data_IF_111684302850
#
_entry.id   IF_111684302850
#
_cell.length_a   1.000
_cell.length_b   1.000
_cell.length_c   1.000
_cell.angle_alpha   90.00
_cell.angle_beta   90.00
_cell.angle_gamma   90.00
#
_symmetry.space_group_name_H-M   'P 1'
#
loop_
_entity.id
_entity.type
_entity.pdbx_description
1 polymer ?
#
# COMPACT_ATOMS: atom_id res chain seq x y z
N UNK A 1 -24.73 -75.85 6.81
CA UNK A 1 -25.60 -74.67 6.88
C UNK A 1 -26.22 -74.41 7.74
N UNK A 2 -26.26 -73.23 8.30
CA UNK A 2 -26.98 -72.10 9.42
C UNK A 2 -26.18 -70.81 9.43
N UNK A 3 -26.61 -70.02 7.97
CA UNK A 3 -26.28 -68.65 8.30
C UNK A 3 -27.13 -68.30 9.35
N UNK A 4 -26.72 -66.95 10.18
CA UNK A 4 -26.88 -65.88 10.36
C UNK A 4 -26.31 -65.39 10.80
N UNK A 5 -26.35 -63.77 10.22
CA UNK A 5 -26.10 -62.15 10.54
C UNK A 5 -26.76 -61.62 11.50
N UNK A 6 -26.11 -61.31 12.75
CA UNK A 6 -26.24 -59.77 13.13
C UNK A 6 -25.13 -59.32 13.52
N UNK A 7 -25.20 -58.29 12.96
CA UNK A 7 -24.67 -57.07 12.98
C UNK A 7 -24.44 -56.68 15.22
N UNK A 8 -23.12 -56.18 15.28
CA UNK A 8 -23.02 -55.37 16.43
C UNK A 8 -21.65 -54.28 16.47
N UNK A 9 -21.81 -52.82 15.40
CA UNK A 9 -21.03 -52.14 15.57
C UNK A 9 -20.88 -51.95 17.00
N UNK A 10 -19.66 -52.19 17.48
CA UNK A 10 -19.02 -52.09 18.69
C UNK A 10 -17.92 -50.51 18.09
N UNK A 11 -18.25 -49.54 18.03
CA UNK A 11 -17.39 -48.07 17.02
C UNK A 11 -16.49 -48.10 18.99
N UNK A 12 -15.26 -48.34 19.05
CA UNK A 12 -14.11 -48.29 19.20
C UNK A 12 -13.10 -47.56 18.27
N UNK A 13 -13.20 -46.30 17.81
CA UNK A 13 -11.72 -45.37 17.66
C UNK A 13 -11.22 -45.15 18.97
N UNK A 14 -10.70 -45.87 19.02
CA UNK A 14 -9.46 -45.43 19.74
C UNK A 14 -8.74 -44.12 19.18
N UNK A 15 -8.79 -42.98 19.67
CA UNK A 15 -7.97 -42.03 18.93
C UNK A 15 -6.33 -41.96 18.97
N UNK A 16 -5.52 -41.90 17.82
CA UNK A 16 -3.94 -41.71 18.52
C UNK A 16 -4.10 -40.38 18.58
N UNK A 17 -3.19 -40.13 19.63
CA UNK A 17 -2.89 -39.17 20.71
C UNK A 17 -2.30 -37.86 19.02
N UNK A 18 -2.68 -36.49 18.76
CA UNK A 18 -1.87 -36.37 17.29
C UNK A 18 -0.83 -35.80 18.86
N UNK A 19 0.62 -36.53 18.33
CA UNK A 19 2.01 -36.13 18.41
C UNK A 19 2.14 -34.73 18.13
N UNK A 20 2.61 -33.49 18.94
CA UNK A 20 3.02 -32.44 18.61
C UNK A 20 3.78 -32.47 17.56
N UNK A 21 3.10 -31.48 16.50
CA UNK A 21 3.84 -30.59 15.35
C UNK A 21 5.06 -29.71 16.56
N UNK A 22 6.13 -29.60 16.43
CA UNK A 22 6.70 -28.50 16.79
C UNK A 22 6.01 -27.55 15.97
N UNK A 23 5.40 -26.37 16.35
CA UNK A 23 5.24 -25.24 15.74
C UNK A 23 6.55 -24.47 15.18
N UNK A 24 6.99 -24.71 14.05
CA UNK A 24 8.29 -24.06 13.86
C UNK A 24 7.25 -22.32 13.47
N UNK A 25 7.58 -21.90 14.77
CA UNK A 25 7.32 -20.34 14.50
C UNK A 25 9.06 -20.02 14.11
N UNK A 26 8.94 -19.92 12.64
CA UNK A 26 9.71 -18.99 11.74
C UNK A 26 9.36 -18.37 12.86
N UNK A 27 10.73 -17.58 13.53
CA UNK A 27 10.68 -16.13 14.12
C UNK A 27 10.45 -14.84 12.96
N UNK A 28 9.10 -14.95 12.65
CA UNK A 28 8.24 -13.22 11.86
C UNK A 28 9.30 -12.85 12.30
N UNK A 29 10.43 -12.30 11.79
CA UNK A 29 11.05 -10.75 12.07
C UNK A 29 9.98 -9.68 12.47
N UNK A 30 10.43 -9.35 13.56
CA UNK A 30 9.48 -8.35 13.85
C UNK A 30 9.75 -7.12 13.01
N UNK A 31 8.76 -6.94 12.16
CA UNK A 31 8.44 -5.95 10.99
C UNK A 31 8.86 -4.94 11.74
N UNK A 32 9.81 -3.71 12.03
CA UNK A 32 10.04 -2.58 12.94
C UNK A 32 8.77 -1.86 12.31
N UNK A 33 7.62 -0.69 12.84
CA UNK A 33 6.80 -0.13 12.47
C UNK A 33 7.52 0.36 11.42
N UNK A 34 6.72 0.32 9.95
CA UNK A 34 7.16 1.02 9.38
C UNK A 34 6.75 2.13 9.06
N UNK A 35 8.27 3.36 8.83
CA UNK A 35 8.52 4.79 9.37
C UNK A 35 7.82 5.17 7.79
N UNK A 36 6.63 6.23 8.26
CA UNK A 36 6.03 6.88 7.00
C UNK A 36 7.04 7.51 6.39
N UNK A 37 7.13 7.38 4.82
CA UNK A 37 8.30 7.95 4.22
C UNK A 37 9.66 7.55 4.13
N UNK A 38 9.90 6.28 5.44
CA UNK A 38 10.58 5.49 4.68
C UNK A 38 11.21 5.05 3.29
N UNK A 39 12.37 4.44 3.80
CA UNK A 39 13.15 3.92 2.08
C UNK A 39 13.46 2.75 2.13
N UNK A 40 13.53 1.57 2.56
CA UNK A 40 13.82 0.13 2.81
C UNK A 40 14.98 0.04 2.07
N UNK A 41 15.83 -0.53 2.33
CA UNK A 41 16.89 -1.11 1.37
C UNK A 41 17.55 -0.25 0.01
N UNK A 42 17.36 1.42 0.61
CA UNK A 42 17.59 2.31 -0.04
C UNK A 42 18.54 2.65 0.82
N UNK A 43 19.90 3.71 -0.27
CA UNK A 43 20.66 4.42 0.93
C UNK A 43 20.36 5.95 0.35
N UNK A 44 21.09 7.07 1.10
CA UNK A 44 21.02 8.55 0.25
C UNK A 44 22.29 8.71 0.41
N UNK A 45 23.14 8.71 -0.64
CA UNK A 45 24.23 9.01 -0.69
C UNK A 45 24.79 10.77 -0.43
N UNK A 46 25.87 10.96 0.94
CA UNK A 46 26.08 12.43 0.21
C UNK A 46 25.68 13.42 1.50
N UNK A 47 25.94 14.55 1.21
CA UNK A 47 25.75 15.63 2.27
C UNK A 47 25.43 15.17 3.69
N UNK A 48 25.81 14.22 4.24
CA UNK A 48 26.38 14.14 6.13
C UNK A 48 26.73 14.77 6.82
N UNK A 49 26.79 15.70 7.50
CA UNK A 49 26.75 16.37 8.57
C UNK A 49 27.22 15.69 10.18
N UNK A 50 26.59 14.80 10.38
CA UNK A 50 26.22 14.18 11.55
C UNK A 50 26.44 12.54 11.43
N UNK A 51 26.66 11.50 12.18
CA UNK A 51 26.38 10.44 12.54
C UNK A 51 26.83 9.95 13.83
N UNK A 52 25.42 9.28 13.86
CA UNK A 52 25.23 9.11 15.37
C UNK A 52 24.30 7.62 15.45
N UNK A 53 25.36 7.07 16.80
CA UNK A 53 24.19 5.66 17.06
C UNK A 53 23.03 5.82 17.01
N UNK A 54 22.78 4.59 16.51
CA UNK A 54 21.40 4.54 16.39
C UNK A 54 20.96 3.21 15.90
N UNK A 55 19.81 2.72 17.22
CA UNK A 55 19.67 0.84 17.17
C UNK A 55 18.75 0.70 15.85
N UNK A 56 17.77 1.60 15.41
CA UNK A 56 16.40 1.78 14.06
C UNK A 56 16.46 3.05 13.35
N UNK A 57 15.75 2.39 12.15
CA UNK A 57 15.53 3.64 11.61
C UNK A 57 14.34 4.56 11.73
N UNK A 58 13.77 4.34 12.80
CA UNK A 58 12.70 5.72 13.32
C UNK A 58 13.12 6.30 14.23
N UNK A 59 14.56 5.62 15.60
CA UNK A 59 15.13 6.88 15.81
C UNK A 59 15.91 7.82 14.89
N UNK A 60 16.77 7.36 14.19
CA UNK A 60 17.33 8.19 12.93
C UNK A 60 16.13 9.13 12.23
N UNK A 61 14.68 8.89 11.98
CA UNK A 61 14.10 9.39 11.18
C UNK A 61 13.74 10.70 12.52
N UNK A 62 13.34 10.06 13.47
CA UNK A 62 12.95 11.04 15.01
C UNK A 62 14.47 12.20 14.87
N UNK A 63 15.18 12.15 15.05
CA UNK A 63 16.77 12.65 15.23
C UNK A 63 16.63 13.63 14.44
N UNK A 64 16.36 13.25 12.53
CA UNK A 64 16.10 14.02 11.09
C UNK A 64 15.12 15.01 11.73
N UNK A 65 14.02 14.68 12.26
CA UNK A 65 12.50 15.28 12.35
C UNK A 65 13.06 16.53 13.70
N UNK A 66 13.82 16.37 14.49
CA UNK A 66 14.31 17.20 15.58
C UNK A 66 14.97 18.26 15.40
N UNK A 67 15.90 18.44 14.28
CA UNK A 67 17.18 19.08 13.78
C UNK A 67 16.68 19.80 12.47
N UNK A 68 16.36 21.36 12.48
CA UNK A 68 15.88 22.03 11.40
C UNK A 68 17.29 22.21 10.43
N UNK A 69 18.17 21.76 10.47
CA UNK A 69 19.20 21.29 9.36
C UNK A 69 18.95 20.16 8.17
N UNK A 70 18.31 18.93 8.50
CA UNK A 70 18.24 17.92 8.37
C UNK A 70 17.24 17.79 7.34
N UNK A 71 18.10 17.87 6.26
CA UNK A 71 16.86 17.41 5.02
C UNK A 71 16.84 15.73 4.76
N UNK A 72 17.48 15.17 5.12
CA UNK A 72 17.54 13.59 4.68
C UNK A 72 18.29 12.98 5.65
N UNK A 73 17.98 11.53 5.83
CA UNK A 73 18.37 10.62 7.10
C UNK A 73 18.59 9.48 6.22
N UNK A 74 19.84 8.52 6.52
CA UNK A 74 19.74 6.85 6.23
C UNK A 74 20.59 6.09 7.86
N UNK A 75 19.40 5.31 7.87
CA UNK A 75 19.69 4.52 9.03
C UNK A 75 20.17 3.18 8.14
N UNK A 76 21.89 2.71 8.69
CA UNK A 76 22.45 1.39 8.24
C UNK A 76 22.84 0.69 9.58
N UNK A 77 21.77 -0.96 9.16
CA UNK A 77 21.76 -1.71 10.23
C UNK A 77 23.13 -1.84 10.63
N UNK A 78 23.51 -2.75 11.74
CA UNK A 78 24.32 -3.50 12.09
C UNK A 78 25.02 -4.46 11.14
N UNK A 79 26.17 -4.73 11.01
CA UNK A 79 26.97 -5.56 9.80
C UNK A 79 28.00 -6.28 10.48
N UNK A 80 28.25 -7.60 10.45
CA UNK A 80 29.34 -8.17 11.19
C UNK A 80 30.16 -7.32 11.92
N UNK A 81 31.17 -6.33 12.18
CA UNK A 81 31.72 -5.87 13.72
C UNK A 81 31.05 -4.57 13.79
N UNK A 82 30.67 -3.74 12.94
CA UNK A 82 30.03 -2.57 12.79
C UNK A 82 28.98 -2.21 13.52
N UNK A 83 28.34 -1.45 14.54
CA UNK A 83 27.62 -1.22 15.06
C UNK A 83 26.40 -0.29 14.08
N UNK A 84 24.94 -0.53 14.41
CA UNK A 84 23.98 0.38 13.62
C UNK A 84 24.20 1.63 13.78
N UNK A 85 24.22 2.53 12.69
CA UNK A 85 24.34 3.83 12.82
C UNK A 85 23.36 4.92 12.23
N UNK A 86 23.22 5.95 12.51
CA UNK A 86 22.37 7.06 11.38
C UNK A 86 23.43 8.05 10.77
N UNK A 87 23.28 8.42 9.95
CA UNK A 87 23.61 9.62 9.29
C UNK A 87 22.75 10.99 8.80
N UNK A 88 22.84 11.93 9.61
CA UNK A 88 22.09 13.50 9.68
C UNK A 88 22.74 14.00 8.15
N UNK A 89 21.85 14.06 7.30
CA UNK A 89 22.29 14.96 5.90
C UNK A 89 21.28 16.25 5.54
N UNK A 90 22.55 17.61 5.24
CA UNK A 90 21.87 18.58 4.48
C UNK A 90 20.92 18.69 3.15
N UNK A 91 21.30 17.60 2.38
CA UNK A 91 20.41 17.62 1.37
C UNK A 91 19.73 15.82 1.03
N UNK A 92 18.90 16.52 0.09
CA UNK A 92 18.58 14.72 -0.77
C UNK A 92 19.30 13.47 -0.84
N UNK A 93 20.48 13.69 -0.85
CA UNK A 93 21.79 13.01 -1.84
C UNK A 93 20.99 11.96 -3.04
N UNK A 94 21.89 11.16 -3.42
CA UNK A 94 21.66 10.34 -4.49
C UNK A 94 21.26 9.19 -4.04
N UNK A 95 20.12 8.66 -4.65
CA UNK A 95 19.34 7.05 -4.23
C UNK A 95 20.63 5.96 -4.80
N UNK A 96 20.80 5.28 -3.91
CA UNK A 96 22.20 3.93 -4.09
C UNK A 96 21.02 2.80 -3.35
N UNK A 97 21.15 1.58 -4.03
CA UNK A 97 20.59 0.56 -3.89
C UNK A 97 21.34 0.01 -2.51
N UNK A 98 20.85 -0.57 -1.37
CA UNK A 98 22.01 -1.06 -0.08
C UNK A 98 20.77 -1.93 0.70
N UNK A 99 20.78 -3.15 1.16
CA UNK A 99 20.09 -3.74 1.42
C UNK A 99 19.70 -3.89 3.24
N UNK A 100 20.81 -3.34 3.68
CA UNK A 100 20.96 -2.80 4.70
C UNK A 100 20.57 -1.20 5.22
N UNK A 101 20.54 -0.51 4.91
CA UNK A 101 19.80 0.93 4.85
C UNK A 101 18.35 0.88 4.94
N UNK A 102 18.07 1.87 5.47
CA UNK A 102 16.63 2.21 5.61
C UNK A 102 16.87 3.68 5.13
N UNK A 103 16.55 4.67 4.52
CA UNK A 103 16.52 6.20 4.44
C UNK A 103 15.41 6.58 4.31
N UNK A 104 15.69 7.98 4.33
CA UNK A 104 14.36 9.25 4.16
C UNK A 104 14.47 10.09 3.91
N UNK A 105 13.33 11.54 3.65
CA UNK A 105 13.34 13.01 3.86
C UNK A 105 12.61 12.99 5.05
N UNK A 106 13.58 14.55 5.58
CA UNK A 106 12.77 15.40 6.66
C UNK A 106 11.22 15.32 6.45
N UNK A 107 10.35 15.07 7.25
CA UNK A 107 8.45 15.54 7.03
C UNK A 107 8.75 17.36 6.99
N UNK A 108 9.75 18.03 6.91
CA UNK A 108 9.79 18.98 6.66
C UNK A 108 10.47 19.66 5.45
N UNK A 109 10.96 18.74 4.70
CA UNK A 109 11.10 19.03 3.41
C UNK A 109 10.57 17.51 2.50
N UNK A 110 9.77 17.26 2.90
CA UNK A 110 9.11 16.38 1.96
C UNK A 110 8.40 16.55 0.13
N UNK A 111 7.97 17.59 0.94
CA UNK A 111 7.59 18.49 -0.35
C UNK A 111 8.21 19.23 -1.61
N UNK A 112 9.47 19.14 -1.07
CA UNK A 112 10.52 19.38 -2.27
C UNK A 112 10.96 18.02 -3.06
N UNK A 113 10.78 17.21 -2.45
CA UNK A 113 10.82 15.79 -2.87
C UNK A 113 10.05 14.99 -3.56
N UNK A 114 8.83 15.11 -2.76
CA UNK A 114 7.62 14.68 -3.12
C UNK A 114 7.82 14.70 -4.93
N UNK A 115 7.40 12.97 -5.99
CA UNK A 115 7.29 13.29 -7.19
C UNK A 115 5.98 14.66 -7.27
N UNK A 116 6.32 15.66 -8.38
CA UNK A 116 5.16 16.30 -9.35
C UNK A 116 4.07 15.36 -9.73
N UNK A 117 3.47 15.19 -9.16
CA UNK A 117 1.73 14.69 -9.79
C UNK A 117 1.63 15.47 -11.12
N UNK A 118 2.12 14.96 -12.10
CA UNK A 118 1.69 15.31 -13.58
C UNK A 118 -0.05 15.48 -13.13
N UNK A 119 -0.68 16.74 -13.06
CA UNK A 119 -1.42 16.60 -12.83
C UNK A 119 -2.00 15.81 -14.56
N UNK A 120 -2.80 15.35 -14.82
CA UNK A 120 -3.35 14.52 -16.10
C UNK A 120 -3.58 15.82 -17.05
N UNK A 121 -2.25 15.85 -17.81
CA UNK A 121 -2.41 17.39 -19.02
C UNK A 121 -3.95 16.97 -19.61
N UNK A 122 -4.82 18.05 -19.82
CA UNK A 122 -5.57 18.15 -20.37
C UNK A 122 -6.23 17.34 -22.16
N UNK A 123 -5.59 16.04 -22.02
CA UNK A 123 -5.59 15.55 -23.10
C UNK A 123 -6.90 14.53 -23.26
N UNK A 124 -7.92 14.41 -21.78
CA UNK A 124 -9.40 14.35 -22.19
C UNK A 124 -10.61 15.66 -22.65
N UNK A 125 -9.69 16.51 -23.33
CA UNK A 125 -11.08 17.24 -24.21
C UNK A 125 -10.54 16.91 -25.40
N UNK A 126 -10.89 15.34 -25.57
CA UNK A 126 -10.88 15.15 -27.26
C UNK A 126 -11.66 16.01 -27.91
N UNK A 127 -11.65 16.65 -28.56
CA UNK A 127 -12.08 17.22 -29.98
C UNK A 127 -13.64 17.24 -29.81
N UNK A 128 -14.23 17.97 -29.95
CA UNK A 128 -15.49 18.27 -29.43
C UNK A 128 -16.23 18.46 -30.57
N UNK A 129 -15.56 17.82 -31.93
CA UNK A 129 -16.17 17.97 -33.10
C UNK A 129 -17.00 16.97 -33.76
N UNK A 130 -16.26 15.75 -33.44
CA UNK A 130 -17.05 14.53 -33.62
C UNK A 130 -18.59 13.89 -33.07
N UNK A 131 -19.25 14.96 -32.19
CA UNK A 131 -20.55 14.38 -32.15
C UNK A 131 -21.62 15.03 -32.93
N UNK A 132 -21.30 14.45 -34.16
CA UNK A 132 -22.81 14.60 -34.95
C UNK A 132 -23.14 13.55 -35.30
N UNK A 133 -24.73 13.28 -35.14
CA UNK A 133 -25.58 11.97 -35.42
C UNK A 133 -25.53 10.99 -34.33
N UNK A 134 -25.80 11.16 -33.40
CA UNK A 134 -26.79 9.82 -32.85
C UNK A 134 -27.85 10.97 -32.23
N UNK A 135 -28.22 11.63 -33.08
CA UNK A 135 -30.02 11.98 -32.21
C UNK A 135 -31.23 10.88 -32.69
N UNK A 136 -31.00 10.31 -31.95
CA UNK A 136 -32.17 9.26 -31.96
C UNK A 136 -33.72 10.20 -32.65
N UNK A 137 -34.08 9.80 -33.70
CA UNK A 137 -35.61 10.71 -34.15
C UNK A 137 -36.28 9.59 -33.38
N UNK A 138 -36.76 10.01 -32.44
CA UNK A 138 -38.24 9.78 -31.51
C UNK A 138 -39.36 10.10 -32.48
N UNK A 139 -39.38 9.35 -33.61
CA UNK A 139 -40.35 9.33 -34.45
C UNK A 139 -42.04 9.74 -33.91
N UNK A 140 -42.36 11.22 -34.28
CA UNK A 140 -43.57 11.56 -33.88
C UNK A 140 -44.40 10.61 -33.99
N UNK A 141 -44.95 9.84 -32.91
CA UNK A 141 -46.26 8.90 -33.01
C UNK A 141 -47.55 9.89 -32.90
N UNK A 142 -47.79 10.31 -33.67
CA UNK A 142 -49.28 11.31 -33.90
C UNK A 142 -50.01 10.02 -33.44
N UNK A 143 -50.78 10.01 -32.12
CA UNK A 143 -51.93 9.22 -31.81
C UNK A 143 -52.71 10.69 -31.83
N UNK A 144 -53.44 10.39 -33.25
CA UNK A 144 -54.79 11.27 -33.14
C UNK A 144 -55.94 10.57 -33.30
N UNK A 145 -56.22 9.82 -31.95
CA UNK A 145 -57.23 9.50 -31.26
C UNK A 145 -58.58 9.96 -31.19
N UNK A 146 -59.69 10.06 -31.71
CA UNK A 146 -60.47 11.09 -31.83
C UNK A 146 -61.22 10.40 -30.30
N UNK A 147 -61.37 10.86 -29.72
CA UNK A 147 -61.93 10.70 -28.17
C UNK A 147 -62.64 12.06 -27.66
N UNK A 148 -64.32 12.56 -28.69
CA UNK A 148 -65.22 13.16 -28.10
C UNK A 148 -65.92 12.35 -27.41
N UNK A 149 -66.05 12.73 -26.18
CA UNK A 149 -66.85 12.62 -24.91
C UNK A 149 -66.64 13.81 -23.87
N UNK A 150 -67.41 15.34 -24.08
CA UNK A 150 -67.57 16.00 -23.15
C UNK A 150 -68.83 15.71 -22.89
N UNK A 151 -69.42 15.74 -21.39
CA UNK A 151 -70.35 15.64 -20.87
C UNK A 151 -70.68 17.09 -20.35
N UNK A 152 -72.09 17.45 -20.46
CA UNK A 152 -72.72 18.90 -20.05
C UNK A 152 -74.58 18.53 -19.54
N UNK A 153 -74.03 18.72 -18.61
CA UNK A 153 -75.86 18.78 -18.53
C UNK A 153 -76.38 20.27 -18.84
N UNK A 154 -77.94 19.78 -19.62
CA UNK A 154 -79.68 20.55 -19.19
C UNK A 154 -80.02 20.15 -20.53
#
# INVERSE_FOLDING_TARGET
MRLSWMLAIAAYLVAPAFADAPMSLKADAMAAPETVGAEPGLYRFGATYSVIPSEDASSCQAACADDAKCVAWSHVATTGEHDAWCELKRGGGRIEHNPLATSGISPRHEAIFAPVQQAPSDELLGDADHIKAITVEIEKVDVDGPTDLTPTDD
#
